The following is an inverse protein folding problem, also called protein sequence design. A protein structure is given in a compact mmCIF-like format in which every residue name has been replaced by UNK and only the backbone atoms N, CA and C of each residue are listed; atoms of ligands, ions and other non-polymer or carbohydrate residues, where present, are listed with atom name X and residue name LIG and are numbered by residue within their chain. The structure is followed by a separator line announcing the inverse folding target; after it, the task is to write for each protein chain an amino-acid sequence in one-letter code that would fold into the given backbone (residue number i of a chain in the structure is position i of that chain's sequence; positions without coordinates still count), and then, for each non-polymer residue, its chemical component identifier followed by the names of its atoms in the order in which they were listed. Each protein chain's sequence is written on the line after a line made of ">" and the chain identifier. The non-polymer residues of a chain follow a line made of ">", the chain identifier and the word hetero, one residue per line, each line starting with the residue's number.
data_IF_793207646166
#
_entry.id   IF_793207646166
#
_cell.length_a   1.000
_cell.length_b   1.000
_cell.length_c   1.000
_cell.angle_alpha   90.00
_cell.angle_beta   90.00
_cell.angle_gamma   90.00
#
_symmetry.space_group_name_H-M   'P 1'
#
loop_
_entity.id
_entity.type
_entity.pdbx_description
1 polymer ?
#
# COMPACT_ATOMS: atom_id res chain seq x y z
N UNK A 1 -11.52 12.07 11.56
CA UNK A 1 -11.56 11.77 10.61
C UNK A 1 -12.21 10.41 9.97
N UNK A 2 -13.35 10.43 9.18
CA UNK A 2 -14.30 9.59 8.63
C UNK A 2 -13.73 9.50 7.03
N UNK A 3 -12.62 7.90 6.68
CA UNK A 3 -12.21 7.76 5.56
C UNK A 3 -13.21 7.72 4.34
N UNK A 4 -13.52 8.46 3.90
CA UNK A 4 -14.80 8.06 2.58
C UNK A 4 -13.86 7.74 1.55
N UNK A 5 -13.84 6.68 1.89
CA UNK A 5 -13.81 5.63 0.10
C UNK A 5 -14.18 5.65 -0.80
N UNK A 6 -13.34 6.06 -1.61
CA UNK A 6 -14.35 6.92 -3.12
C UNK A 6 -15.03 5.73 -3.68
N UNK A 7 -15.95 5.92 -4.78
CA UNK A 7 -16.44 5.05 -5.30
C UNK A 7 -15.71 4.57 -6.20
N UNK A 8 -15.09 2.98 -6.11
CA UNK A 8 -14.06 2.27 -6.71
C UNK A 8 -14.28 1.76 -7.86
N UNK A 9 -14.12 2.81 -9.32
CA UNK A 9 -14.10 2.37 -10.36
C UNK A 9 -13.01 1.49 -10.96
N UNK A 10 -13.35 -0.11 -11.32
CA UNK A 10 -12.35 -0.94 -11.38
C UNK A 10 -11.88 -1.04 -12.93
N UNK A 11 -11.06 -1.19 -13.54
CA UNK A 11 -10.40 -1.40 -14.94
C UNK A 11 -10.01 -3.15 -15.15
N UNK A 12 -10.24 -3.91 -16.32
CA UNK A 12 -9.87 -5.06 -16.76
C UNK A 12 -8.06 -5.02 -16.88
N UNK A 13 -7.88 -5.81 -15.81
CA UNK A 13 -6.41 -5.82 -15.98
C UNK A 13 -5.56 -6.27 -17.85
N UNK A 14 -6.66 -6.56 -19.26
CA UNK A 14 -6.46 -6.76 -20.00
C UNK A 14 -6.35 -5.24 -20.91
N UNK A 15 -6.77 -4.44 -20.27
CA UNK A 15 -6.66 -3.17 -20.86
C UNK A 15 -5.50 -2.37 -20.42
N UNK A 16 -4.30 -3.04 -19.67
CA UNK A 16 -3.14 -2.70 -19.27
C UNK A 16 -2.39 -3.29 -19.94
N UNK A 17 -1.29 -2.20 -20.49
CA UNK A 17 -0.11 -3.20 -21.79
C UNK A 17 0.58 -4.17 -20.94
N UNK A 18 0.86 -5.49 -21.30
CA UNK A 18 1.74 -6.17 -20.60
C UNK A 18 3.06 -5.86 -20.44
N UNK A 19 3.44 -4.71 -20.20
CA UNK A 19 4.77 -4.31 -20.05
C UNK A 19 4.67 -3.56 -18.40
N UNK A 20 3.73 -3.42 -18.12
CA UNK A 20 3.43 -3.08 -16.84
C UNK A 20 2.90 -4.27 -15.45
N UNK A 21 2.27 -5.78 -16.49
CA UNK A 21 2.21 -6.47 -15.37
C UNK A 21 3.20 -6.33 -14.82
N UNK A 22 4.53 -7.23 -14.33
CA UNK A 22 5.36 -7.22 -13.79
C UNK A 22 5.28 -6.12 -13.04
N UNK A 23 5.40 -5.14 -13.01
CA UNK A 23 5.59 -4.03 -11.97
C UNK A 23 4.50 -4.03 -11.24
N UNK A 24 3.17 -4.17 -11.42
CA UNK A 24 1.86 -4.58 -10.74
C UNK A 24 2.23 -5.84 -10.00
N UNK A 25 2.33 -6.53 -10.50
CA UNK A 25 2.78 -8.01 -9.51
C UNK A 25 3.98 -7.86 -8.42
N UNK A 26 4.96 -7.02 -8.37
CA UNK A 26 5.97 -6.14 -7.60
C UNK A 26 5.14 -5.19 -6.51
N UNK A 27 4.69 -4.63 -7.26
CA UNK A 27 3.79 -3.27 -6.00
C UNK A 27 2.69 -4.66 -5.22
N UNK A 28 2.31 -5.33 -5.42
CA UNK A 28 1.03 -6.04 -4.83
C UNK A 28 2.15 -6.79 -3.90
N UNK A 29 2.97 -7.90 -3.97
CA UNK A 29 4.18 -7.75 -3.00
C UNK A 29 4.36 -7.09 -2.14
N UNK A 30 4.22 -5.94 -2.45
CA UNK A 30 5.00 -5.15 -1.33
C UNK A 30 4.18 -4.77 -0.35
N UNK A 31 2.84 -4.55 -1.18
CA UNK A 31 1.61 -4.28 -0.04
C UNK A 31 1.22 -5.20 0.53
N UNK A 32 1.38 -6.40 0.07
CA UNK A 32 0.90 -7.81 0.99
C UNK A 32 2.21 -7.88 2.26
N UNK A 33 3.35 -7.43 1.91
CA UNK A 33 4.12 -7.78 2.90
C UNK A 33 3.84 -6.21 4.13
N UNK A 34 3.77 -5.04 3.42
CA UNK A 34 3.48 -4.42 4.50
C UNK A 34 2.21 -4.37 4.99
N UNK A 35 0.90 -4.85 4.53
CA UNK A 35 -0.14 -4.98 4.85
C UNK A 35 0.13 -5.76 6.67
N UNK A 36 0.74 -7.34 6.37
CA UNK A 36 0.99 -7.76 7.45
C UNK A 36 1.63 -7.49 8.33
N UNK A 37 2.85 -6.73 8.06
CA UNK A 37 3.66 -5.96 9.31
C UNK A 37 3.01 -4.69 10.00
N UNK A 38 2.18 -4.17 9.23
CA UNK A 38 1.11 -3.13 9.57
C UNK A 38 0.14 -4.07 10.50
N UNK A 39 -0.43 -4.50 10.18
CA UNK A 39 -1.49 -5.34 11.28
C UNK A 39 -1.10 -6.08 12.27
N UNK A 40 0.35 -6.56 12.47
CA UNK A 40 1.11 -7.09 13.78
C UNK A 40 1.24 -5.70 14.51
N UNK A 41 1.75 -4.82 13.65
CA UNK A 41 2.12 -3.46 14.73
C UNK A 41 1.01 -2.65 15.31
N UNK A 42 -0.27 -2.87 14.57
CA UNK A 42 -1.10 -2.18 14.76
C UNK A 42 -1.51 -2.87 16.07
N UNK A 43 -2.06 -4.24 16.12
CA UNK A 43 -2.39 -5.07 16.96
C UNK A 43 -1.54 -5.00 18.39
N UNK A 44 -0.32 -4.89 18.23
CA UNK A 44 0.64 -4.46 19.22
C UNK A 44 0.45 -2.98 19.90
N UNK A 45 -0.01 -1.92 18.90
CA UNK A 45 -0.34 -0.58 19.79
C UNK A 45 -1.16 -0.67 20.30
N UNK A 46 -2.76 -1.26 19.74
CA UNK A 46 -3.16 -1.48 19.82
C UNK A 46 -3.73 -1.63 21.89
N UNK A 47 -3.01 -3.08 22.30
CA UNK A 47 -2.48 -3.99 23.10
C UNK A 47 -1.68 -2.69 23.88
N UNK A 48 -0.97 -2.02 23.68
CA UNK A 48 -0.35 -0.85 24.45
C UNK A 48 -0.84 0.12 25.39
N UNK A 49 -2.37 0.86 23.86
CA UNK A 49 -2.60 1.74 24.14
C UNK A 49 -4.09 1.15 25.36
N UNK A 50 -4.16 -0.24 25.46
CA UNK A 50 -5.60 -0.57 26.03
C UNK A 50 -4.30 -0.75 28.00
N UNK A 51 -3.66 -1.05 27.83
CA UNK A 51 -2.96 -1.00 29.21
C UNK A 51 -2.78 0.71 29.86
N UNK A 52 -2.24 1.59 29.06
CA UNK A 52 -2.01 2.68 29.02
C UNK A 52 -3.64 3.48 29.61
N UNK A 53 -4.90 2.90 28.87
CA UNK A 53 -6.06 3.09 29.50
C UNK A 53 -6.21 3.10 31.08
N UNK A 54 -5.68 1.17 31.21
CA UNK A 54 -5.99 0.72 32.94
C UNK A 54 -4.93 1.49 33.52
N UNK A 55 -3.70 2.02 32.87
CA UNK A 55 -3.16 2.60 33.86
C UNK A 55 -3.62 4.46 34.49
N UNK A 56 -4.64 4.85 33.43
CA UNK A 56 -4.77 6.11 33.72
C UNK A 56 -6.13 6.10 34.37
N UNK A 57 -7.03 4.95 34.45
CA UNK A 57 -8.44 4.63 35.11
C UNK A 57 -8.28 4.40 36.53
N UNK A 58 -7.06 3.63 36.84
CA UNK A 58 -6.39 3.72 38.33
C UNK A 58 -5.72 4.45 38.74
N UNK A 59 -5.27 5.30 38.26
CA UNK A 59 -4.24 6.33 38.69
C UNK A 59 -5.06 7.69 38.41
N UNK A 60 -6.14 8.07 37.89
CA UNK A 60 -6.38 9.53 37.52
C UNK A 60 -7.04 10.33 38.65
N UNK A 61 -7.40 9.82 39.97
CA UNK A 61 -8.03 10.28 41.20
C UNK A 61 -6.31 10.89 42.09
N UNK A 62 -5.27 10.05 41.96
CA UNK A 62 -4.20 10.65 43.05
C UNK A 62 -3.49 11.94 42.18
N UNK A 63 -3.65 11.69 40.99
CA UNK A 63 -2.68 12.23 39.92
C UNK A 63 -3.03 13.44 39.07
N UNK A 64 -4.45 13.51 39.34
CA UNK A 64 -5.23 14.69 38.22
C UNK A 64 -4.83 15.52 37.95
N UNK A 65 -4.25 16.58 39.22
CA UNK A 65 -3.57 17.51 39.15
C UNK A 65 -1.94 17.36 38.62
N UNK A 66 -1.09 16.66 38.48
CA UNK A 66 0.26 16.82 38.53
C UNK A 66 0.40 16.87 37.15
N UNK A 67 1.59 17.26 36.59
CA UNK A 67 2.29 17.17 35.36
C UNK A 67 2.60 16.54 34.12
N UNK A 68 3.15 15.54 34.75
CA UNK A 68 3.28 13.89 34.30
C UNK A 68 1.97 13.78 33.70
N UNK A 69 0.53 13.33 34.69
CA UNK A 69 -0.56 12.94 34.06
C UNK A 69 -0.78 14.00 32.76
N UNK A 70 -0.83 15.16 33.37
CA UNK A 70 -1.48 15.73 31.57
C UNK A 70 -0.59 15.59 30.36
N UNK A 71 0.44 15.09 30.77
CA UNK A 71 0.90 14.28 29.35
C UNK A 71 0.83 12.95 29.17
N UNK A 72 0.86 12.35 30.17
CA UNK A 72 -0.22 11.15 29.71
C UNK A 72 -1.72 11.08 29.31
N UNK A 73 -2.70 12.06 29.64
CA UNK A 73 -3.61 12.58 28.89
C UNK A 73 -3.37 13.03 27.45
N UNK A 74 -2.71 13.64 27.25
CA UNK A 74 -2.30 13.68 25.66
C UNK A 74 -2.06 12.82 24.67
N UNK A 75 -0.62 11.88 25.79
CA UNK A 75 -0.28 10.66 24.80
C UNK A 75 -1.64 9.60 24.39
N UNK A 76 -2.15 9.55 25.12
CA UNK A 76 -4.21 8.53 25.37
C UNK A 76 -4.79 9.16 23.85
N UNK A 77 -4.68 10.91 24.33
CA UNK A 77 -5.74 11.40 23.59
C UNK A 77 -5.15 11.21 21.80
N UNK A 78 -3.44 11.22 21.73
CA UNK A 78 -2.87 10.82 20.36
C UNK A 78 -3.43 9.44 20.13
N UNK A 79 -2.93 8.16 20.55
CA UNK A 79 -3.10 7.18 20.44
C UNK A 79 -4.39 6.84 20.38
N UNK A 80 -5.01 7.37 20.83
CA UNK A 80 -6.61 6.90 19.90
C UNK A 80 -7.27 7.60 19.05
N UNK A 81 -6.31 8.88 18.48
CA UNK A 81 -6.67 9.53 17.27
C UNK A 81 -6.01 8.62 16.20
N UNK A 82 -4.54 7.90 16.04
CA UNK A 82 -4.06 6.89 15.76
C UNK A 82 -5.08 6.15 15.30
N UNK A 83 -5.53 5.06 16.33
CA UNK A 83 -6.41 3.90 16.20
C UNK A 83 -7.65 4.22 15.32
N UNK A 84 -8.27 5.56 15.82
CA UNK A 84 -9.12 6.38 14.15
C UNK A 84 -9.11 6.61 12.91
N UNK A 85 -7.78 6.55 12.82
CA UNK A 85 -7.27 6.83 11.41
C UNK A 85 -7.83 5.49 10.02
N UNK A 86 -7.97 4.24 11.07
CA UNK A 86 -7.75 3.04 10.19
C UNK A 86 -7.29 2.46 9.04
N UNK A 87 -5.49 2.78 9.35
CA UNK A 87 -4.60 2.04 8.86
C UNK A 87 -5.04 0.48 8.22
N UNK A 88 -5.58 -0.40 9.00
CA UNK A 88 -5.70 -1.83 8.63
C UNK A 88 -6.92 -1.95 7.23
N UNK A 89 -8.26 -1.32 7.80
CA UNK A 89 -9.51 -0.95 6.34
C UNK A 89 -8.60 -0.46 5.36
N UNK A 90 -7.77 0.46 5.09
CA UNK A 90 -7.15 1.24 4.19
C UNK A 90 -6.55 0.72 3.66
N UNK A 91 -5.58 -0.10 3.81
CA UNK A 91 -5.08 -1.29 2.92
C UNK A 91 -5.59 -2.36 2.91
N UNK A 92 -6.70 -2.95 3.27
CA UNK A 92 -7.55 -3.95 2.74
C UNK A 92 -8.20 -3.33 1.73
N UNK A 93 -8.79 -1.70 1.58
CA UNK A 93 -9.17 -1.09 0.41
C UNK A 93 -8.40 -1.03 -1.03
N UNK A 94 -6.88 -0.42 -0.45
CA UNK A 94 -6.23 -0.47 -1.56
C UNK A 94 -5.84 -2.10 -2.06
N UNK A 95 -5.59 -2.76 -1.50
CA UNK A 95 -5.17 -4.32 -1.74
C UNK A 95 -6.84 -5.21 -2.68
N UNK A 96 -8.20 -4.93 -1.89
CA UNK A 96 -9.04 -5.33 -2.76
C UNK A 96 -9.38 -4.63 -3.98
N UNK A 97 -8.93 -3.31 -4.52
CA UNK A 97 -8.87 -2.62 -5.47
C UNK A 97 -8.36 -3.19 -6.86
N UNK A 98 -7.39 -4.13 -6.36
CA UNK A 98 -6.62 -5.26 -7.33
C UNK A 98 -8.01 -6.81 -7.66
N UNK A 99 -8.53 -6.77 -7.28
CA UNK A 99 -9.44 -8.04 -7.63
C UNK A 99 -10.95 -7.93 -7.98
N UNK A 100 -11.47 -8.33 -8.54
CA UNK A 100 -13.07 -8.07 -9.24
C UNK A 100 -14.05 -7.94 -7.68
N UNK A 101 -13.75 -9.13 -6.91
CA UNK A 101 -14.64 -9.76 -6.04
C UNK A 101 -14.10 -8.82 -4.43
N UNK A 102 -14.97 -8.51 -3.28
CA UNK A 102 -14.17 -8.20 -2.19
C UNK A 102 -14.05 -9.05 -1.39
N UNK A 103 -13.94 -10.40 -1.90
CA UNK A 103 -13.83 -11.70 -1.30
C UNK A 103 -11.98 -11.78 -0.78
N UNK A 104 -11.86 -11.96 0.97
CA UNK A 104 -10.98 -12.12 1.36
C UNK A 104 -10.05 -13.33 0.98
N UNK A 105 -10.69 -14.17 0.14
CA UNK A 105 -10.13 -15.25 0.02
C UNK A 105 -9.40 -15.58 -1.65
N UNK A 106 -10.05 -14.44 -2.60
CA UNK A 106 -9.05 -14.33 -4.08
C UNK A 106 -7.50 -13.75 -4.02
N UNK A 107 -7.80 -12.85 -2.75
CA UNK A 107 -6.28 -11.97 -2.51
C UNK A 107 -4.98 -12.99 -2.37
N UNK A 108 -5.32 -14.24 -2.72
CA UNK A 108 -4.49 -15.18 -2.85
C UNK A 108 -3.88 -15.47 -4.19
N UNK A 109 -5.09 -15.34 -5.67
CA UNK A 109 -4.88 -15.60 -6.84
C UNK A 109 -3.98 -14.24 -7.40
N UNK A 110 -4.00 -14.43 -8.67
CA UNK A 110 -3.04 -13.54 -9.86
C UNK A 110 -4.61 -12.01 -9.64
N UNK A 111 -3.81 -10.94 -9.73
CA UNK A 111 -4.60 -10.09 -10.10
C UNK A 111 -5.20 -10.02 -11.13
N UNK A 112 -6.59 -9.37 -11.32
CA UNK A 112 -7.89 -9.27 -12.47
C UNK A 112 -7.73 -8.11 -12.47
N UNK A 113 -7.77 -6.61 -11.86
CA UNK A 113 -8.56 -5.56 -12.24
C UNK A 113 -7.52 -4.53 -11.40
N UNK A 114 -7.15 -3.43 -12.30
CA UNK A 114 -6.55 -2.51 -11.49
C UNK A 114 -7.46 -0.98 -11.10
N UNK A 115 -7.05 -0.40 -10.23
CA UNK A 115 -7.63 0.61 -9.52
C UNK A 115 -8.45 1.82 -10.80
N UNK A 116 -8.87 3.07 -10.36
CA UNK A 116 -9.13 4.16 -11.92
C UNK A 116 -7.74 5.23 -10.80
N UNK A 117 -7.52 6.25 -12.06
CA UNK A 117 -6.22 7.02 -11.43
C UNK A 117 -6.85 7.79 -10.59
N UNK A 118 -7.66 8.39 -10.36
CA UNK A 118 -8.17 8.84 -9.59
C UNK A 118 -8.69 8.81 -7.82
N UNK A 119 -8.84 7.22 -7.99
CA UNK A 119 -8.80 6.84 -6.99
C UNK A 119 -7.10 6.25 -6.26
N UNK A 120 -6.24 5.82 -7.36
CA UNK A 120 -4.75 6.40 -6.85
C UNK A 120 -4.47 7.43 -6.59
N UNK A 121 -4.59 8.48 -6.96
CA UNK A 121 -4.77 9.95 -6.62
C UNK A 121 -5.03 9.83 -4.89
N UNK A 122 -6.11 9.66 -4.82
CA UNK A 122 -6.32 9.97 -3.19
C UNK A 122 -6.25 8.85 -2.11
N UNK A 123 -5.55 7.68 -2.42
CA UNK A 123 -4.62 6.98 -1.73
C UNK A 123 -3.39 7.23 -1.19
N UNK A 124 -3.01 8.31 -2.52
CA UNK A 124 -1.56 9.17 -2.21
C UNK A 124 -2.14 10.04 -1.40
N UNK A 125 -2.57 10.76 -1.41
CA UNK A 125 -2.97 11.77 -0.47
C UNK A 125 -3.25 11.62 0.84
N UNK A 126 -4.22 10.55 1.50
CA UNK A 126 -4.69 9.92 2.42
C UNK A 126 -3.11 8.87 2.87
N UNK A 127 -2.52 8.52 2.08
CA UNK A 127 -0.76 8.39 2.62
C UNK A 127 -0.21 9.50 3.25
N UNK A 128 -0.47 10.46 2.44
CA UNK A 128 0.61 11.69 3.06
C UNK A 128 0.11 11.99 4.80
N UNK A 129 -1.25 11.98 4.59
CA UNK A 129 -2.04 12.67 5.53
C UNK A 129 -1.78 11.96 7.10
N UNK A 130 -1.27 10.46 6.43
CA UNK A 130 -1.85 9.85 7.85
C UNK A 130 0.24 9.59 7.92
N UNK A 131 0.72 9.69 7.34
CA UNK A 131 2.65 9.75 7.36
C UNK A 131 2.64 11.17 8.35
N UNK A 132 1.79 12.51 7.90
CA UNK A 132 2.26 13.83 9.09
C UNK A 132 1.76 13.49 10.43
N UNK A 133 0.24 12.59 10.35
CA UNK A 133 0.00 12.55 12.24
C UNK A 133 0.98 11.59 12.79
N UNK A 134 1.25 10.44 12.04
CA UNK A 134 2.10 9.32 12.37
C UNK A 134 3.45 10.24 12.95
N UNK A 135 4.08 11.28 11.65
CA UNK A 135 4.98 12.27 12.09
C UNK A 135 5.11 12.67 13.47
N UNK A 136 4.06 13.81 13.58
CA UNK A 136 3.69 14.46 14.69
C UNK A 136 3.45 13.97 15.87
N UNK A 137 2.95 11.95 15.56
CA UNK A 137 3.12 11.56 16.92
C UNK A 137 3.94 11.10 17.68
N UNK A 138 5.09 10.71 16.77
CA UNK A 138 6.56 10.34 17.35
C UNK A 138 6.74 11.71 17.71
N UNK A 139 7.01 12.87 17.50
CA UNK A 139 7.37 13.54 17.77
C UNK A 139 6.98 14.21 19.47
N UNK A 140 5.77 14.00 19.78
CA UNK A 140 4.76 14.01 21.07
C UNK A 140 5.22 13.44 21.68
N UNK A 141 5.25 11.93 21.38
CA UNK A 141 5.74 10.75 22.34
C UNK A 141 7.12 10.90 22.51
N UNK A 142 7.99 11.20 21.78
CA UNK A 142 9.20 11.71 22.52
C UNK A 142 9.55 12.75 23.12
N UNK A 143 8.89 13.91 23.07
CA UNK A 143 8.79 15.06 23.92
C UNK A 143 8.27 14.80 25.02
N UNK A 144 7.29 13.99 25.22
CA UNK A 144 6.93 12.98 26.49
C UNK A 144 7.64 12.54 27.31
N UNK A 145 8.22 11.59 26.70
CA UNK A 145 9.60 10.87 26.97
C UNK A 145 10.20 11.64 27.83
N UNK A 146 10.95 12.88 27.21
CA UNK A 146 11.79 13.58 27.77
C UNK A 146 11.65 14.36 28.64
N UNK A 147 10.53 14.52 29.01
CA UNK A 147 9.31 15.54 30.13
C UNK A 147 9.30 14.67 31.11
N UNK A 148 9.06 13.35 31.09
CA UNK A 148 9.05 12.34 32.47
C UNK A 148 10.39 11.88 32.33
N UNK A 149 11.33 11.91 31.67
CA UNK A 149 13.01 11.59 32.42
C UNK A 149 13.13 12.54 33.24
N UNK A 150 12.92 13.91 32.90
CA UNK A 150 13.50 15.29 33.92
C UNK A 150 12.32 15.20 34.87
N UNK A 151 11.12 14.95 34.89
CA UNK A 151 10.13 14.78 36.30
C UNK A 151 10.35 13.58 37.09
N UNK A 152 11.18 12.24 36.56
CA UNK A 152 11.89 11.25 37.04
C UNK A 152 13.11 12.04 38.56
N UNK A 153 13.62 12.71 38.12
CA UNK A 153 15.09 13.47 38.84
C UNK A 153 14.44 14.06 39.50
N UNK A 154 13.11 14.90 40.62
CA UNK A 154 12.83 14.87 42.06
C UNK A 154 12.28 13.98 42.52
N UNK A 155 12.56 12.82 41.88
CA UNK A 155 12.35 11.57 43.24
C UNK A 155 10.66 11.64 43.53
N UNK A 156 9.87 11.77 43.06
CA UNK A 156 8.56 12.17 43.42
C UNK A 156 7.62 10.89 42.40
N UNK A 157 6.80 10.12 42.91
CA UNK A 157 6.10 9.23 42.57
C UNK A 157 7.14 8.58 41.00
N UNK A 158 8.18 8.38 41.29
CA UNK A 158 9.13 7.52 40.45
C UNK A 158 8.67 6.05 40.21
N UNK A 159 7.65 5.26 40.75
CA UNK A 159 7.25 3.94 40.51
C UNK A 159 6.41 4.41 39.14
N UNK A 160 4.87 5.50 39.43
CA UNK A 160 4.28 5.55 38.27
C UNK A 160 4.88 6.13 36.56
N UNK A 161 5.73 6.78 37.00
CA UNK A 161 6.74 7.90 36.57
C UNK A 161 7.07 6.85 35.23
N UNK A 162 7.82 6.09 35.86
CA UNK A 162 8.66 4.71 35.37
C UNK A 162 8.09 3.64 34.09
N UNK A 163 6.57 3.03 34.62
CA UNK A 163 5.77 2.80 34.34
C UNK A 163 5.31 3.30 32.84
N UNK A 164 5.10 4.81 33.34
CA UNK A 164 4.48 5.55 32.11
C UNK A 164 5.55 6.04 31.03
N UNK A 165 6.78 5.80 31.73
CA UNK A 165 7.71 6.26 30.57
C UNK A 165 8.13 5.01 29.32
N UNK A 166 8.31 4.06 30.48
CA UNK A 166 8.16 2.50 29.57
C UNK A 166 7.10 2.31 28.83
N UNK A 167 6.20 3.03 29.46
CA UNK A 167 4.63 2.74 27.79
C UNK A 167 4.48 3.92 26.59
N UNK A 168 5.13 4.76 26.80
CA UNK A 168 5.17 5.72 26.14
C UNK A 168 6.53 5.52 24.96
N UNK A 169 7.43 4.51 25.44
CA UNK A 169 8.49 4.71 24.69
C UNK A 169 8.20 3.29 23.93
N UNK A 170 7.06 2.12 24.67
CA UNK A 170 6.74 1.54 23.31
C UNK A 170 6.02 1.89 22.37
N UNK A 171 4.96 2.93 22.53
CA UNK A 171 4.22 3.70 21.85
C UNK A 171 4.82 4.64 20.95
N UNK A 172 6.10 5.03 21.07
CA UNK A 172 7.04 5.56 20.46
C UNK A 172 8.08 4.62 19.52
N UNK A 173 7.64 3.63 19.74
CA UNK A 173 8.80 2.58 18.54
C UNK A 173 7.82 2.00 17.80
N UNK A 174 6.32 1.58 18.16
CA UNK A 174 5.62 1.20 17.50
C UNK A 174 4.88 2.18 16.69
N UNK A 175 4.85 3.23 16.71
CA UNK A 175 4.37 4.73 16.02
C UNK A 175 5.21 4.91 14.87
N UNK A 176 6.70 4.64 15.09
CA UNK A 176 7.86 4.59 14.28
C UNK A 176 7.18 3.36 12.86
N UNK A 177 7.23 2.15 13.66
CA UNK A 177 6.82 1.27 12.85
C UNK A 177 5.83 1.06 11.89
N UNK A 178 5.27 2.30 12.23
CA UNK A 178 3.51 2.22 11.72
C UNK A 178 4.05 3.17 10.13
N UNK A 179 4.77 3.98 10.53
CA UNK A 179 5.05 5.49 9.70
C UNK A 179 6.38 4.83 8.63
N UNK A 180 6.89 3.89 9.07
CA UNK A 180 8.08 3.16 7.94
C UNK A 180 6.77 2.43 7.29
N UNK A 181 6.28 1.24 7.66
CA UNK A 181 5.49 0.31 7.07
C UNK A 181 4.59 1.35 6.05
N UNK A 182 3.63 2.51 6.56
CA UNK A 182 3.14 3.41 6.07
C UNK A 182 4.03 3.99 4.47
N UNK A 183 5.08 4.49 4.58
CA UNK A 183 6.04 4.90 3.72
C UNK A 183 6.58 3.92 2.36
N UNK A 184 6.34 2.77 2.93
CA UNK A 184 6.71 2.11 1.90
C UNK A 184 5.43 1.36 1.25
N UNK A 185 4.34 1.56 2.00
CA UNK A 185 3.08 1.97 0.72
C UNK A 185 2.66 2.93 0.78
N UNK A 186 2.95 3.90 0.48
CA UNK A 186 3.02 5.50 -0.24
C UNK A 186 4.36 5.56 -1.28
N UNK A 187 5.33 4.39 -1.11
CA UNK A 187 6.39 4.44 -2.21
C UNK A 187 5.68 3.26 -3.58
N UNK A 188 5.25 2.10 -2.71
CA UNK A 188 4.20 1.13 -3.83
C UNK A 188 2.97 2.10 -4.01
N UNK A 189 2.44 2.78 -3.70
CA UNK A 189 1.18 4.28 -4.49
C UNK A 189 1.94 4.42 -5.46
N UNK A 190 3.21 5.73 -5.10
CA UNK A 190 3.61 6.77 -6.23
C UNK A 190 4.30 5.66 -7.11
N UNK A 191 5.00 4.57 -7.33
CA UNK A 191 4.93 3.04 -8.37
C UNK A 191 3.72 3.18 -9.23
N UNK A 192 2.71 2.93 -8.44
CA UNK A 192 1.26 2.40 -8.97
C UNK A 192 1.19 4.34 -10.30
N UNK A 193 0.81 4.99 -9.51
CA UNK A 193 0.82 6.20 -9.64
C UNK A 193 1.22 6.69 -11.35
N UNK A 194 2.80 6.33 -11.15
CA UNK A 194 3.60 6.18 -12.08
C UNK A 194 3.37 5.34 -13.31
N UNK A 195 3.01 3.90 -13.43
CA UNK A 195 2.24 3.49 -14.19
C UNK A 195 1.25 4.19 -15.10
N UNK A 196 0.14 5.14 -14.84
CA UNK A 196 -0.49 5.61 -14.90
C UNK A 196 -0.43 6.85 -16.13
N UNK A 197 0.55 7.48 -15.24
CA UNK A 197 1.15 8.28 -16.00
C UNK A 197 2.01 8.20 -17.80
N UNK A 198 2.76 7.20 -17.42
CA UNK A 198 2.97 6.54 -18.58
C UNK A 198 2.19 5.99 -19.35
N UNK A 199 1.37 5.60 -19.27
CA UNK A 199 0.26 4.81 -20.10
C UNK A 199 -0.65 6.10 -20.50
N UNK A 200 -0.84 6.96 -19.90
CA UNK A 200 -1.50 8.14 -20.43
C UNK A 200 -0.79 8.64 -21.67
N UNK A 201 0.82 9.04 -21.61
CA UNK A 201 1.62 9.56 -22.52
C UNK A 201 1.52 8.66 -23.88
N UNK A 202 1.56 7.27 -23.54
CA UNK A 202 1.71 6.21 -24.72
C UNK A 202 0.40 6.02 -25.68
N UNK A 203 -1.14 6.73 -24.91
CA UNK A 203 -1.63 6.31 -25.55
C UNK A 203 -2.37 7.66 -26.47
N UNK A 204 -1.39 9.03 -26.04
CA UNK A 204 -1.16 10.39 -26.90
C UNK A 204 -0.37 9.77 -28.16
N UNK A 205 0.83 8.89 -28.26
CA UNK A 205 1.36 8.76 -29.00
C UNK A 205 0.67 8.18 -30.14
N UNK A 206 0.08 7.00 -29.73
CA UNK A 206 -0.87 5.87 -30.19
C UNK A 206 -2.30 7.01 -31.70
N UNK A 207 -2.22 7.78 -30.94
CA UNK A 207 -3.79 8.45 -31.11
C UNK A 207 -2.89 9.62 -32.22
N UNK A 208 -1.64 10.33 -31.94
CA UNK A 208 -1.21 11.36 -32.78
C UNK A 208 -0.58 10.64 -34.33
N UNK A 209 -0.76 9.16 -34.87
CA UNK A 209 -0.04 8.56 -35.63
C UNK A 209 -1.22 7.54 -36.25
N UNK A 210 -2.32 8.49 -37.03
CA UNK A 210 -3.36 7.44 -37.49
C UNK A 210 -3.06 6.65 -38.72
N UNK A 211 -2.68 5.19 -38.52
CA UNK A 211 -2.08 4.39 -39.67
C UNK A 211 -3.43 4.84 -40.59
N UNK A 212 -2.59 5.64 -41.50
CA UNK A 212 -3.22 5.99 -42.57
C UNK A 212 -2.94 4.52 -43.56
N UNK A 213 -3.87 4.54 -44.62
CA UNK A 213 -4.00 3.17 -45.00
C UNK A 213 -2.91 3.02 -46.17
N UNK A 214 -2.36 2.07 -45.97
CA UNK A 214 -1.79 1.29 -47.17
C UNK A 214 -2.97 0.69 -48.33
N UNK A 215 -3.23 1.58 -49.17
CA UNK A 215 -4.07 0.86 -49.96
C UNK A 215 -3.06 0.02 -50.98
N UNK A 216 -3.52 -1.03 -50.62
CA UNK A 216 -3.30 -2.72 -51.74
C UNK A 216 -4.40 -2.27 -52.88
N UNK A 217 -4.23 -1.20 -53.81
CA UNK A 217 -4.74 -1.33 -55.04
C UNK A 217 -3.62 -0.97 -55.90
N UNK A 218 -2.85 -2.31 -56.52
CA UNK A 218 -2.06 -2.33 -58.03
C UNK A 218 -1.49 -2.89 -57.99
N UNK A 219 -1.99 -3.79 -59.59
CA UNK A 219 -1.19 -4.78 -59.64
C UNK A 219 -1.47 -6.28 -60.10
N UNK A 220 -3.21 -6.09 -60.76
CA UNK A 220 -3.15 -7.23 -61.44
C UNK A 220 -2.62 -7.49 -62.60
N UNK A 221 -1.34 -8.13 -63.12
CA UNK A 221 -1.10 -8.84 -64.40
C UNK A 221 -0.56 -10.18 -64.28
N UNK A 222 -0.85 -11.05 -64.69
CA UNK A 222 -0.78 -12.36 -64.65
C UNK A 222 0.45 -12.35 -66.44
N UNK A 223 1.10 -13.81 -66.32
CA UNK A 223 0.70 -14.64 -66.96
C UNK A 223 1.28 -16.29 -66.49
N UNK A 224 0.78 -17.49 -66.66
CA UNK A 224 1.28 -18.81 -66.72
C UNK A 224 2.26 -18.95 -67.25
N UNK A 225 2.81 -20.27 -66.72
CA UNK A 225 2.66 -21.30 -68.22
C UNK A 225 3.18 -22.62 -66.86
N UNK A 226 3.61 -23.76 -67.57
CA UNK A 226 2.00 -25.03 -67.85
C UNK A 226 2.71 -26.03 -67.19
N UNK A 227 1.68 -27.42 -66.87
CA UNK A 227 1.81 -28.70 -66.42
C UNK A 227 2.25 -29.43 -67.38
N UNK A 228 3.49 -30.35 -66.90
CA UNK A 228 4.06 -31.35 -67.31
C UNK A 228 4.49 -32.07 -66.59
N UNK A 229 3.75 -33.43 -66.86
CA UNK A 229 3.90 -34.72 -65.61
C UNK A 229 5.65 -35.11 -66.51
N UNK A 230 6.58 -35.77 -65.33
CA UNK A 230 7.63 -36.65 -65.17
C UNK A 230 7.55 -37.77 -64.16
N UNK A 231 7.50 -38.53 -64.36
CA UNK A 231 7.60 -39.76 -63.00
C UNK A 231 8.85 -40.07 -62.04
N UNK A 232 8.61 -40.46 -60.81
CA UNK A 232 9.48 -41.68 -59.74
C UNK A 232 10.53 -41.61 -60.28
N UNK A 233 11.48 -42.58 -59.61
CA UNK A 233 11.31 -43.89 -58.49
C UNK A 233 12.18 -43.07 -56.97
N UNK A 234 11.65 -44.05 -56.31
CA UNK A 234 12.16 -44.65 -54.74
C UNK A 234 13.30 -44.67 -54.13
N UNK A 235 13.45 -44.92 -53.10
CA UNK A 235 14.84 -45.04 -52.22
C UNK A 235 15.55 -44.17 -51.38
N UNK A 236 15.80 -44.18 -50.09
CA UNK A 236 16.02 -45.45 -49.20
C UNK A 236 16.17 -44.59 -47.42
N UNK A 237 15.98 -45.35 -46.28
CA UNK A 237 16.41 -45.39 -45.63
C UNK A 237 16.28 -44.08 -44.39
N UNK A 238 15.64 -44.13 -43.07
CA UNK A 238 15.69 -44.92 -41.92
C UNK A 238 16.80 -44.06 -41.29
N UNK A 239 16.63 -43.34 -40.08
CA UNK A 239 17.24 -43.67 -38.40
C UNK A 239 16.81 -42.55 -37.98
N UNK A 240 16.62 -43.69 -36.73
CA UNK A 240 16.41 -42.78 -35.53
C UNK A 240 17.21 -42.50 -34.91
N UNK A 241 17.46 -41.32 -33.57
CA UNK A 241 18.68 -41.05 -32.67
C UNK A 241 18.03 -40.26 -31.84
N UNK A 242 17.22 -40.83 -30.92
CA UNK A 242 17.19 -39.67 -29.97
C UNK A 242 16.40 -40.33 -28.68
#
# INVERSE_FOLDING_TARGET
>A
MRTRIAPLTRRDRASLPQVYHSGVDSILKDLKTCSKRLRTTLSSYETELKILERIYYKSKNQHRSALFWRRLVETRRFGRRIEQIGLGPFLDALRTSFCREDNPKLLKGSWTHYPDKAFVLRITEECTLFSKLLDEGRARLQETYRILSLEMQSGAFIHVILIILSMVSRLALLTSDLYDSLNHVNSAVLRLQSIYVNNTLIQETDNFFPSDQINQSCLNSTPAPPSDRLSLPREFELFLGC
#
